data_IF_428236663074
#
_entry.id   IF_428236663074
#
_cell.length_a   1.000
_cell.length_b   1.000
_cell.length_c   1.000
_cell.angle_alpha   90.00
_cell.angle_beta   90.00
_cell.angle_gamma   90.00
#
_symmetry.space_group_name_H-M   'P 1'
#
loop_
_entity.id
_entity.type
_entity.pdbx_description
1 polymer ?
#
# COMPACT_ATOMS: atom_id res chain seq x y z
N UNK A 1 -5.96 17.86 6.86
CA UNK A 1 -4.40 17.68 7.96
C UNK A 1 -3.72 15.89 8.36
N UNK A 2 -5.12 15.20 8.92
CA UNK A 2 -5.02 14.10 9.19
C UNK A 2 -5.05 12.75 7.94
N UNK A 3 -5.63 13.17 7.14
CA UNK A 3 -5.84 12.62 5.66
C UNK A 3 -4.59 12.63 4.83
N UNK A 4 -4.31 13.72 4.59
CA UNK A 4 -2.59 13.61 4.01
C UNK A 4 -1.49 13.23 4.53
N UNK A 5 -1.56 13.27 5.85
CA UNK A 5 -0.46 12.22 6.65
C UNK A 5 -0.30 10.98 6.52
N UNK A 6 -1.82 10.44 6.28
CA UNK A 6 -2.47 8.98 6.12
C UNK A 6 -2.13 8.99 4.37
N UNK A 7 -1.88 9.39 3.80
CA UNK A 7 -2.24 9.35 2.16
C UNK A 7 -0.45 9.21 1.96
N UNK A 8 0.40 10.05 2.58
CA UNK A 8 1.78 9.91 3.05
C UNK A 8 2.54 8.64 3.40
N UNK A 9 1.92 8.23 4.68
CA UNK A 9 2.42 7.14 5.74
C UNK A 9 1.70 5.78 4.50
N UNK A 10 0.98 5.79 3.81
CA UNK A 10 0.55 5.20 2.67
C UNK A 10 1.43 4.72 1.89
N UNK A 11 1.65 6.04 0.95
CA UNK A 11 2.73 5.81 -0.19
C UNK A 11 4.12 5.27 0.24
N UNK A 12 4.59 5.89 1.50
CA UNK A 12 5.76 5.51 2.38
C UNK A 12 5.45 3.82 2.84
N UNK A 13 4.87 3.17 2.99
CA UNK A 13 4.59 1.45 3.17
C UNK A 13 4.33 1.08 1.94
N UNK A 14 3.65 1.82 1.12
CA UNK A 14 3.95 1.26 -0.44
C UNK A 14 4.84 0.93 -0.59
N UNK A 15 6.03 1.98 -0.90
CA UNK A 15 7.49 2.06 -1.44
C UNK A 15 7.94 0.98 -0.74
N UNK A 16 7.89 1.07 0.27
CA UNK A 16 8.72 -0.11 1.43
C UNK A 16 8.09 -1.77 0.94
N UNK A 17 6.81 -1.62 0.72
CA UNK A 17 6.37 -2.92 0.54
C UNK A 17 6.65 -3.44 -1.03
N UNK A 18 6.92 -2.61 -1.65
CA UNK A 18 7.68 -2.81 -3.51
C UNK A 18 9.41 -2.79 -2.75
N UNK A 19 9.93 -2.26 -2.47
CA UNK A 19 11.57 -2.69 -2.26
C UNK A 19 11.76 -4.09 -1.78
N UNK A 20 10.68 -4.06 -0.52
CA UNK A 20 11.44 -5.34 0.21
C UNK A 20 10.84 -6.04 -1.04
N UNK A 21 10.14 -6.51 -2.07
CA UNK A 21 9.34 -7.44 -2.52
C UNK A 21 10.92 -7.58 -4.20
N UNK A 22 11.51 -6.83 -4.27
CA UNK A 22 12.54 -6.45 -5.22
C UNK A 22 13.64 -7.03 -4.52
N UNK A 23 13.67 -6.71 -3.00
CA UNK A 23 15.10 -7.44 -2.67
C UNK A 23 14.78 -8.75 -2.35
N UNK A 24 13.81 -9.41 -2.67
CA UNK A 24 13.45 -10.81 -2.05
C UNK A 24 13.53 -11.18 -3.33
N UNK A 25 12.67 -10.87 -4.88
CA UNK A 25 13.50 -11.51 -5.86
C UNK A 25 14.87 -11.28 -6.25
N UNK A 26 15.85 -10.34 -5.50
CA UNK A 26 17.42 -10.58 -5.44
C UNK A 26 17.70 -12.00 -4.91
N UNK A 27 17.45 -12.01 -3.79
CA UNK A 27 17.29 -12.66 -2.71
C UNK A 27 17.48 -14.16 -3.15
N UNK A 28 16.32 -14.30 -4.34
CA UNK A 28 15.81 -15.33 -4.73
C UNK A 28 17.14 -16.20 -5.45
N UNK A 29 17.82 -15.61 -6.09
CA UNK A 29 19.16 -15.71 -6.91
C UNK A 29 20.34 -15.93 -6.34
N UNK A 30 20.68 -14.54 -5.52
CA UNK A 30 21.89 -14.74 -4.17
C UNK A 30 22.22 -15.76 -2.88
N UNK A 31 21.31 -15.98 -2.92
CA UNK A 31 21.05 -16.30 -0.59
C UNK A 31 20.23 -18.03 -0.64
N UNK A 32 19.22 -18.10 -1.71
CA UNK A 32 18.46 -19.11 -1.87
C UNK A 32 16.96 -19.11 -2.52
N UNK A 33 16.85 -20.54 -2.73
CA UNK A 33 15.30 -20.15 -3.67
C UNK A 33 14.10 -20.08 -2.03
N UNK A 34 14.50 -20.79 -0.86
CA UNK A 34 13.31 -20.60 0.12
C UNK A 34 13.52 -19.13 0.73
N UNK A 35 14.19 -18.30 1.27
CA UNK A 35 14.73 -17.13 1.74
C UNK A 35 13.80 -15.96 0.85
N UNK A 36 14.50 -15.83 -0.59
CA UNK A 36 13.52 -15.54 -1.70
C UNK A 36 12.30 -15.10 -2.02
N UNK A 37 11.83 -16.34 -2.11
CA UNK A 37 10.32 -16.13 -1.75
C UNK A 37 9.78 -15.73 -0.97
N UNK A 38 9.97 -16.46 -0.03
CA UNK A 38 9.36 -15.79 1.59
C UNK A 38 9.70 -13.68 1.68
N UNK A 39 10.82 -13.25 1.28
CA UNK A 39 10.82 -12.03 1.30
C UNK A 39 9.75 -11.64 0.34
N UNK A 40 9.71 -12.26 -0.81
CA UNK A 40 8.72 -11.79 -2.25
C UNK A 40 7.31 -11.88 -1.16
N UNK A 41 6.66 -13.11 -1.00
CA UNK A 41 5.23 -13.10 -0.07
C UNK A 41 5.13 -11.91 0.78
N UNK A 42 6.29 -11.65 1.75
CA UNK A 42 6.13 -10.77 2.66
C UNK A 42 6.15 -9.06 2.13
N UNK A 43 6.83 -8.89 0.66
CA UNK A 43 7.04 -7.79 -0.10
C UNK A 43 5.32 -7.59 -0.38
N UNK A 44 4.98 -8.72 -1.06
CA UNK A 44 3.60 -8.77 -1.91
C UNK A 44 2.63 -8.12 -1.21
N UNK A 45 2.40 -9.08 0.13
CA UNK A 45 1.60 -8.76 1.21
C UNK A 45 1.45 -7.43 1.94
N UNK A 46 2.47 -6.96 2.35
CA UNK A 46 3.00 -5.52 2.43
C UNK A 46 2.16 -4.72 1.62
N UNK A 47 2.20 -5.02 0.35
CA UNK A 47 1.63 -3.77 -0.78
C UNK A 47 -0.21 -4.36 -1.36
N UNK A 48 -0.53 -5.24 -0.67
CA UNK A 48 -1.79 -5.96 -0.87
C UNK A 48 -2.75 -4.83 0.40
N UNK A 49 -1.84 -5.32 1.70
CA UNK A 49 -2.57 -4.38 2.98
C UNK A 49 -2.53 -3.03 2.65
N UNK A 50 -1.25 -2.71 2.42
CA UNK A 50 -1.56 -1.13 2.08
C UNK A 50 -2.50 -0.41 0.93
N UNK A 51 -2.32 -1.46 0.18
CA UNK A 51 -3.48 -1.00 -1.73
C UNK A 51 -4.99 -1.21 -1.05
N UNK A 52 -5.34 -2.12 -0.25
CA UNK A 52 -6.59 -1.89 0.24
C UNK A 52 -7.18 -1.34 1.28
N UNK A 53 -6.23 -1.05 2.34
CA UNK A 53 -6.40 0.47 3.06
C UNK A 53 -7.36 1.64 2.57
N UNK A 54 -6.05 2.11 1.52
CA UNK A 54 -5.66 2.95 0.56
C UNK A 54 -7.58 3.21 -0.24
N UNK A 55 -7.50 1.87 -0.81
CA UNK A 55 -9.19 1.85 -1.66
C UNK A 55 -10.47 1.99 -0.58
N UNK A 56 -10.15 1.65 0.93
CA UNK A 56 -11.25 1.97 1.68
C UNK A 56 -11.39 3.18 2.14
N UNK A 57 -10.14 4.36 2.29
CA UNK A 57 -10.05 5.51 2.56
C UNK A 57 -9.94 6.51 1.32
N UNK A 58 -9.79 6.32 -0.08
CA UNK A 58 -10.52 6.27 -1.13
C UNK A 58 -12.21 6.70 -1.35
N UNK A 59 -12.89 5.44 -1.11
CA UNK A 59 -13.74 5.49 -1.32
C UNK A 59 -14.46 6.23 -0.06
N UNK A 60 -14.34 6.82 1.26
CA UNK A 60 -14.58 7.00 2.31
C UNK A 60 -15.23 8.11 2.01
N UNK A 61 -13.17 9.08 1.56
CA UNK A 61 -13.37 10.63 0.80
C UNK A 61 -14.00 10.91 -0.03
N UNK A 62 -14.19 10.00 -0.99
CA UNK A 62 -15.70 9.83 -2.30
C UNK A 62 -16.76 10.48 -1.71
N UNK A 63 -17.21 9.64 -1.10
CA UNK A 63 -18.84 9.75 -0.54
C UNK A 63 -18.98 10.80 -0.02
N UNK A 64 -17.90 11.80 1.18
CA UNK A 64 -17.65 12.73 1.63
C UNK A 64 -17.90 13.81 0.44
N UNK A 65 -17.31 13.55 0.01
CA UNK A 65 -17.22 14.92 -1.60
C UNK A 65 -18.71 14.69 -1.87
N UNK A 66 -18.90 13.82 -2.67
CA UNK A 66 -20.63 13.66 -3.14
C UNK A 66 -21.58 13.68 -2.06
N UNK A 67 -21.54 13.95 -0.76
CA UNK A 67 -22.68 14.20 -0.24
C UNK A 67 -22.07 16.22 0.52
N UNK A 68 -20.79 16.63 0.57
CA UNK A 68 -20.80 17.78 0.22
C UNK A 68 -21.45 18.83 -1.04
N UNK A 69 -21.12 17.89 -2.55
CA UNK A 69 -22.08 18.43 -3.12
C UNK A 69 -23.43 18.52 -3.25
N UNK A 70 -23.66 17.61 -2.89
CA UNK A 70 -25.35 17.60 -2.59
C UNK A 70 -26.11 18.46 -1.86
N UNK A 71 -25.19 19.27 -1.08
CA UNK A 71 -25.59 20.30 -0.30
C UNK A 71 -25.48 21.70 -0.34
N UNK A 72 -24.43 21.92 -1.41
CA UNK A 72 -24.45 22.99 -2.26
C UNK A 72 -25.35 23.10 -3.29
N UNK A 73 -26.69 22.67 -3.79
CA UNK A 73 -27.44 22.66 -4.59
C UNK A 73 -28.42 22.53 -3.48
#
# INVERSE_FOLDING_TARGET
MALEKQRRNNKIMMAIGVIVAVIGFAAYFKVGQMAGVLLMILGAAIVVITSSISGIFYRIEMKELLDKRKRTK
#
